data_IF_637619271002
#
_entry.id   IF_637619271002
#
_cell.length_a   1.000
_cell.length_b   1.000
_cell.length_c   1.000
_cell.angle_alpha   90.00
_cell.angle_beta   90.00
_cell.angle_gamma   90.00
#
_symmetry.space_group_name_H-M   'P 1'
#
loop_
_entity.id
_entity.type
_entity.pdbx_description
1 polymer ?
#
# COMPACT_ATOMS: atom_id res chain seq x y z
N UNK A 1 24.49 -36.55 8.37
CA UNK A 1 24.50 -35.20 8.00
C UNK A 1 24.05 -33.79 8.83
N UNK A 2 23.46 -33.57 9.91
CA UNK A 2 22.89 -32.39 10.41
C UNK A 2 24.07 -31.83 11.89
N UNK A 3 25.48 -32.12 11.44
CA UNK A 3 26.18 -31.83 12.78
C UNK A 3 26.72 -30.29 12.33
N UNK A 4 25.97 -29.14 11.41
CA UNK A 4 26.67 -27.80 11.12
C UNK A 4 25.42 -27.06 11.00
N UNK A 5 24.31 -27.23 11.57
CA UNK A 5 23.25 -25.67 10.94
C UNK A 5 24.73 -24.55 11.91
N UNK A 6 25.33 -24.19 10.90
CA UNK A 6 25.78 -23.00 11.54
C UNK A 6 24.47 -21.72 11.90
N UNK A 7 24.19 -21.28 13.18
CA UNK A 7 23.29 -20.23 13.66
C UNK A 7 23.26 -19.55 12.60
N UNK A 8 22.22 -19.23 11.96
CA UNK A 8 22.26 -17.98 11.20
C UNK A 8 21.99 -16.95 11.15
N UNK A 9 23.06 -15.40 11.16
CA UNK A 9 22.91 -14.39 11.53
C UNK A 9 21.04 -13.70 11.57
N UNK A 10 21.15 -13.98 12.05
CA UNK A 10 19.48 -13.41 12.91
C UNK A 10 19.57 -11.89 12.70
N UNK A 11 20.44 -11.55 12.97
CA UNK A 11 20.65 -9.86 13.26
C UNK A 11 21.18 -9.63 11.63
N UNK A 12 20.85 -7.81 11.10
CA UNK A 12 21.44 -7.39 10.43
C UNK A 12 22.83 -7.02 10.05
N UNK A 13 23.44 -6.97 8.89
CA UNK A 13 25.16 -6.59 9.42
C UNK A 13 25.25 -5.17 10.13
N UNK A 14 24.61 -4.11 10.05
CA UNK A 14 24.82 -2.83 11.19
C UNK A 14 24.78 -3.68 12.67
N UNK A 15 23.87 -4.66 13.11
CA UNK A 15 23.82 -4.81 14.52
C UNK A 15 24.95 -5.91 14.70
N UNK A 16 25.18 -6.88 13.69
CA UNK A 16 26.47 -7.78 14.17
C UNK A 16 28.09 -6.71 14.18
N UNK A 17 27.88 -5.97 13.52
CA UNK A 17 28.76 -4.83 13.18
C UNK A 17 28.86 -3.95 14.43
N UNK A 18 28.16 -3.56 14.70
CA UNK A 18 28.00 -2.57 16.38
C UNK A 18 28.03 -3.86 17.99
N UNK A 19 27.66 -5.16 17.93
CA UNK A 19 28.19 -5.92 18.89
C UNK A 19 29.80 -6.34 18.47
N UNK A 20 30.14 -6.39 17.33
CA UNK A 20 31.65 -6.34 17.36
C UNK A 20 32.48 -5.44 17.92
N UNK A 21 31.95 -4.14 17.58
CA UNK A 21 32.98 -2.66 18.33
C UNK A 21 32.58 -3.10 19.74
N UNK A 22 31.87 -3.97 20.30
CA UNK A 22 31.86 -3.57 22.01
C UNK A 22 32.61 -4.99 22.08
N UNK A 23 33.30 -5.68 21.66
CA UNK A 23 33.88 -7.07 21.67
C UNK A 23 32.85 -8.35 21.98
N UNK A 24 32.06 -8.14 21.95
CA UNK A 24 30.98 -9.16 22.30
C UNK A 24 30.22 -9.91 21.05
N UNK A 25 30.17 -11.42 21.36
CA UNK A 25 29.74 -12.24 20.58
C UNK A 25 28.13 -12.01 19.94
N UNK A 26 27.90 -11.99 18.77
CA UNK A 26 26.77 -11.81 18.34
C UNK A 26 25.77 -12.79 18.45
N UNK A 27 26.32 -14.25 19.13
CA UNK A 27 25.23 -15.44 19.33
C UNK A 27 24.58 -15.13 20.71
N UNK A 28 25.36 -14.19 21.52
CA UNK A 28 24.64 -14.29 23.05
C UNK A 28 23.77 -13.46 23.31
N UNK A 29 23.42 -12.59 21.61
CA UNK A 29 22.19 -11.27 21.72
C UNK A 29 20.90 -12.24 20.64
N UNK A 30 21.58 -13.76 20.36
CA UNK A 30 20.30 -14.41 19.63
C UNK A 30 19.03 -15.08 20.95
N UNK A 31 17.97 -14.68 20.90
CA UNK A 31 16.64 -15.14 21.28
C UNK A 31 16.41 -16.66 21.77
N UNK A 32 16.49 -17.47 22.74
CA UNK A 32 16.48 -18.46 22.97
C UNK A 32 15.20 -19.24 22.03
N UNK A 33 14.57 -18.47 21.47
CA UNK A 33 13.29 -18.78 20.67
C UNK A 33 14.03 -19.42 19.38
N UNK A 34 15.29 -18.97 18.93
CA UNK A 34 15.63 -19.74 17.68
C UNK A 34 16.74 -20.50 18.31
N UNK A 35 17.25 -21.27 19.35
CA UNK A 35 17.52 -22.66 19.55
C UNK A 35 17.13 -23.38 18.96
N UNK A 36 17.95 -24.92 18.99
CA UNK A 36 17.34 -25.98 17.86
C UNK A 36 16.34 -26.81 18.88
N UNK A 37 16.85 -26.49 19.96
CA UNK A 37 15.75 -27.29 21.24
C UNK A 37 14.38 -27.01 20.92
N UNK A 38 13.97 -25.50 21.24
CA UNK A 38 12.81 -24.63 21.11
C UNK A 38 12.15 -25.16 19.32
N UNK A 39 12.96 -25.03 18.28
CA UNK A 39 12.77 -25.81 16.87
C UNK A 39 12.18 -27.12 16.90
N UNK A 40 13.05 -27.82 17.59
CA UNK A 40 12.81 -29.44 17.87
C UNK A 40 11.12 -29.56 18.50
N UNK A 41 11.20 -28.41 19.68
CA UNK A 41 9.77 -28.56 20.27
C UNK A 41 8.90 -28.39 19.23
N UNK A 42 9.06 -26.46 18.70
CA UNK A 42 7.60 -26.73 17.87
C UNK A 42 7.31 -27.62 16.13
N UNK A 43 8.33 -28.52 16.20
CA UNK A 43 8.05 -28.85 14.85
C UNK A 43 8.77 -30.53 15.02
N UNK A 44 8.35 -30.71 16.65
CA UNK A 44 8.57 -32.38 16.93
C UNK A 44 7.02 -33.17 17.14
N UNK A 45 6.05 -32.26 16.81
CA UNK A 45 5.01 -32.68 16.87
C UNK A 45 4.49 -33.34 15.31
N UNK A 46 4.23 -34.49 15.51
CA UNK A 46 3.67 -35.02 13.90
C UNK A 46 2.56 -34.43 13.65
N UNK A 47 2.63 -33.78 12.21
CA UNK A 47 1.51 -33.28 11.72
C UNK A 47 0.38 -34.28 10.91
N UNK A 48 -0.22 -34.57 11.49
CA UNK A 48 -1.31 -35.71 11.37
C UNK A 48 -1.55 -35.61 10.15
N UNK A 49 -1.31 -36.36 8.98
CA UNK A 49 -2.35 -35.89 7.59
C UNK A 49 -3.62 -35.72 7.69
N UNK A 50 -3.95 -34.73 7.24
CA UNK A 50 -5.59 -34.09 6.88
C UNK A 50 -6.39 -34.89 5.93
N UNK A 51 -7.37 -35.60 6.33
CA UNK A 51 -8.16 -36.52 5.86
C UNK A 51 -8.88 -35.92 4.43
N UNK A 52 -8.84 -36.67 3.83
CA UNK A 52 -8.99 -36.58 2.11
C UNK A 52 -10.68 -35.70 2.16
N UNK A 53 -10.54 -35.00 1.29
CA UNK A 53 -11.86 -34.57 1.12
C UNK A 53 -13.37 -34.89 0.99
N UNK A 54 -13.15 -36.42 1.17
CA UNK A 54 -14.34 -37.18 0.84
C UNK A 54 -14.30 -37.84 2.53
N UNK A 55 -13.95 -37.44 3.22
CA UNK A 55 -14.31 -38.20 4.78
C UNK A 55 -14.24 -36.58 5.29
N UNK A 56 -14.24 -35.59 5.00
CA UNK A 56 -14.73 -34.39 5.86
C UNK A 56 -16.10 -34.75 6.30
N UNK A 57 -16.25 -34.04 7.53
CA UNK A 57 -18.07 -34.12 7.79
C UNK A 57 -18.48 -33.46 6.96
N UNK A 58 -19.92 -33.89 5.51
CA UNK A 58 -20.62 -32.87 5.52
C UNK A 58 -21.50 -32.23 6.36
N UNK A 59 -21.48 -31.00 6.08
CA UNK A 59 -22.32 -30.01 6.80
C UNK A 59 -23.39 -30.73 6.95
N UNK A 60 -24.25 -30.40 7.75
CA UNK A 60 -25.19 -30.78 8.27
C UNK A 60 -26.54 -30.49 7.32
N UNK A 61 -27.63 -31.01 6.62
CA UNK A 61 -28.85 -30.16 5.46
C UNK A 61 -28.95 -28.58 6.65
N UNK A 62 -29.24 -27.38 5.94
CA UNK A 62 -28.67 -26.24 6.42
C UNK A 62 -30.43 -26.01 6.72
N UNK A 63 -30.26 -25.36 8.61
CA UNK A 63 -31.11 -24.55 9.06
C UNK A 63 -31.03 -23.10 9.21
N UNK A 64 -29.54 -22.90 9.47
CA UNK A 64 -29.25 -21.49 9.06
C UNK A 64 -27.38 -21.16 8.89
N UNK A 65 -26.75 -21.72 8.25
CA UNK A 65 -25.02 -21.58 9.24
C UNK A 65 -24.18 -21.51 8.06
N UNK A 66 -25.15 -21.18 6.49
CA UNK A 66 -24.29 -20.27 5.30
C UNK A 66 -24.75 -19.12 5.58
N UNK A 67 -24.05 -17.83 6.82
CA UNK A 67 -23.97 -16.90 6.36
C UNK A 67 -23.09 -16.72 4.80
N UNK A 68 -24.06 -16.17 4.32
CA UNK A 68 -23.31 -15.74 2.84
C UNK A 68 -22.06 -15.46 3.11
N UNK A 69 -20.69 -15.62 3.00
CA UNK A 69 -19.44 -15.00 2.76
C UNK A 69 -19.70 -14.08 1.90
N UNK A 70 -19.86 -12.58 2.18
CA UNK A 70 -19.99 -12.01 1.62
C UNK A 70 -18.83 -11.12 1.39
N UNK A 71 -17.86 -11.18 0.05
CA UNK A 71 -16.59 -10.71 0.11
C UNK A 71 -16.18 -9.66 1.25
N UNK A 72 -15.23 -9.81 1.42
CA UNK A 72 -14.57 -8.24 2.15
C UNK A 72 -15.12 -7.19 1.80
N UNK A 73 -15.88 -6.02 2.67
CA UNK A 73 -15.69 -5.05 1.70
C UNK A 73 -14.54 -4.07 1.47
N UNK A 74 -14.27 -4.13 0.06
CA UNK A 74 -12.80 -3.50 -0.84
C UNK A 74 -13.35 -1.94 -0.33
N UNK A 75 -11.94 -1.60 -0.19
CA UNK A 75 -11.75 0.04 0.08
C UNK A 75 -10.94 0.30 -1.20
N UNK A 76 -10.97 1.53 -2.38
CA UNK A 76 -10.44 1.32 -2.90
C UNK A 76 -8.98 2.19 -2.32
N UNK A 77 -8.20 1.98 -1.95
CA UNK A 77 -6.65 2.63 -1.87
C UNK A 77 -6.58 3.76 -2.26
N UNK A 78 -5.54 4.86 -1.63
CA UNK A 78 -5.26 5.73 -2.07
C UNK A 78 -3.71 5.49 -3.75
N UNK A 79 -4.64 6.44 -4.79
CA UNK A 79 -4.67 6.16 -6.08
C UNK A 79 -2.75 6.25 -6.05
N UNK A 80 -2.25 5.90 -7.10
CA UNK A 80 -0.61 5.61 -7.44
C UNK A 80 -0.26 6.99 -7.38
N UNK A 81 1.26 7.32 -6.43
CA UNK A 81 1.64 8.68 -6.41
C UNK A 81 1.73 8.84 -7.73
N UNK A 82 2.01 10.55 -8.19
CA UNK A 82 2.51 10.93 -8.85
C UNK A 82 3.65 11.03 -9.52
N UNK A 83 3.86 10.54 -10.89
CA UNK A 83 4.91 10.41 -10.89
C UNK A 83 6.19 11.85 -10.77
N UNK A 84 5.40 12.71 -10.67
CA UNK A 84 6.42 14.24 -10.43
C UNK A 84 5.65 14.90 -9.52
N UNK A 85 6.31 14.95 -8.64
CA UNK A 85 6.24 16.11 -7.37
C UNK A 85 5.60 17.24 -7.60
N UNK A 86 4.79 17.52 -7.14
CA UNK A 86 3.81 19.30 -7.23
C UNK A 86 5.06 20.22 -6.53
N UNK A 87 5.53 21.16 -7.25
CA UNK A 87 6.22 22.70 -6.86
C UNK A 87 5.87 23.14 -6.11
N UNK A 88 6.26 23.73 -5.03
CA UNK A 88 5.73 25.21 -4.18
C UNK A 88 5.86 26.17 -5.16
N UNK A 89 4.98 27.37 -4.33
CA UNK A 89 4.57 28.25 -5.24
C UNK A 89 6.12 29.16 -5.35
N UNK A 90 6.97 28.72 -4.60
CA UNK A 90 8.32 29.65 -3.78
C UNK A 90 9.50 28.69 -4.61
N UNK A 91 9.16 27.62 -5.44
CA UNK A 91 10.24 26.96 -5.99
C UNK A 91 10.27 27.18 -7.40
N UNK A 92 11.41 27.13 -8.14
CA UNK A 92 12.11 27.97 -9.54
C UNK A 92 11.42 26.67 -10.60
N UNK A 93 10.73 27.14 -11.90
CA UNK A 93 10.01 26.13 -13.16
C UNK A 93 8.49 26.06 -11.72
N UNK A 94 8.40 26.52 -11.26
CA UNK A 94 6.59 26.50 -10.59
C UNK A 94 5.88 27.28 -11.66
N UNK A 95 4.58 26.68 -11.76
CA UNK A 95 3.66 26.96 -12.69
C UNK A 95 2.87 28.01 -11.97
N UNK A 96 3.91 29.73 -12.00
CA UNK A 96 2.97 30.83 -11.45
C UNK A 96 2.07 31.24 -12.35
N UNK A 97 0.53 30.88 -11.62
CA UNK A 97 -0.27 31.48 -11.74
C UNK A 97 -0.14 33.24 -12.63
N UNK A 98 -0.30 33.50 -13.26
CA UNK A 98 -0.45 34.86 -13.56
C UNK A 98 -0.97 35.89 -12.52
N UNK A 99 -0.31 36.67 -11.44
CA UNK A 99 -1.65 37.30 -11.17
C UNK A 99 -1.90 38.53 -11.51
N UNK A 100 -3.44 38.89 -11.83
CA UNK A 100 -3.85 39.96 -12.11
C UNK A 100 -4.53 39.48 -13.20
N UNK A 101 -4.08 38.17 -14.19
CA UNK A 101 -5.08 37.80 -15.28
C UNK A 101 -6.54 37.78 -14.77
N UNK A 102 -7.45 38.14 -15.46
CA UNK A 102 -8.79 37.31 -15.15
C UNK A 102 -9.06 36.74 -15.95
N UNK A 103 -9.94 35.60 -15.82
CA UNK A 103 -9.74 34.47 -16.64
C UNK A 103 -11.78 34.24 -17.26
N UNK A 104 -11.59 34.59 -18.33
CA UNK A 104 -13.25 34.40 -18.91
C UNK A 104 -13.51 33.21 -19.39
N UNK A 105 -15.07 32.47 -18.64
CA UNK A 105 -15.35 31.34 -19.17
C UNK A 105 -15.87 30.92 -20.70
N UNK A 106 -14.90 29.93 -21.28
CA UNK A 106 -15.10 29.90 -22.42
C UNK A 106 -16.30 29.24 -23.43
N UNK A 107 -17.32 29.38 -22.15
CA UNK A 107 -18.74 28.85 -22.49
C UNK A 107 -19.27 30.06 -22.54
N UNK A 108 -19.25 30.75 -21.82
CA UNK A 108 -20.27 32.07 -21.37
C UNK A 108 -20.04 33.56 -21.41
N UNK A 109 -18.47 33.89 -21.16
CA UNK A 109 -18.05 34.91 -21.51
C UNK A 109 -17.84 35.89 -20.30
N UNK A 110 -18.38 35.53 -19.46
CA UNK A 110 -18.62 35.71 -17.67
C UNK A 110 -17.29 35.42 -16.96
N UNK A 111 -16.47 36.23 -16.10
CA UNK A 111 -15.61 36.19 -14.82
C UNK A 111 -16.59 35.14 -13.60
N UNK A 112 -15.49 34.49 -12.77
CA UNK A 112 -15.59 34.27 -11.59
C UNK A 112 -15.91 32.36 -11.61
N UNK A 113 -16.07 31.44 -13.59
CA UNK A 113 -16.24 30.00 -13.33
C UNK A 113 -15.17 29.93 -14.48
N UNK A 114 -15.05 28.54 -14.63
CA UNK A 114 -14.43 28.02 -15.79
C UNK A 114 -15.38 27.12 -16.38
N UNK A 115 -15.72 27.09 -17.77
CA UNK A 115 -16.03 26.14 -18.40
C UNK A 115 -16.64 24.98 -18.23
N UNK A 116 -15.84 23.93 -17.02
CA UNK A 116 -16.52 22.82 -16.47
C UNK A 116 -17.31 22.64 -15.34
N UNK A 117 -17.34 24.43 -14.88
CA UNK A 117 -18.50 24.72 -13.91
C UNK A 117 -19.30 25.69 -14.40
N UNK A 118 -19.67 25.67 -15.98
CA UNK A 118 -20.09 26.80 -15.79
C UNK A 118 -22.19 26.25 -15.99
N UNK A 119 -22.64 27.48 -15.35
CA UNK A 119 -24.38 26.79 -15.43
C UNK A 119 -24.94 27.05 -16.83
N UNK A 120 -24.16 28.17 -17.76
CA UNK A 120 -25.32 28.13 -19.13
C UNK A 120 -25.77 27.00 -19.63
N UNK A 121 -26.97 27.29 -20.29
CA UNK A 121 -27.50 26.12 -21.07
C UNK A 121 -26.92 26.11 -22.40
N UNK A 122 -26.85 27.94 -22.90
CA UNK A 122 -25.86 28.13 -24.01
C UNK A 122 -24.64 28.30 -24.53
N UNK A 123 -24.18 27.98 -25.42
CA UNK A 123 -22.83 28.50 -25.53
C UNK A 123 -22.90 30.26 -26.21
N UNK A 124 -22.10 31.00 -25.42
CA UNK A 124 -21.60 32.64 -26.06
C UNK A 124 -20.64 31.91 -27.54
N UNK A 125 -20.79 32.90 -28.23
CA UNK A 125 -20.30 32.81 -29.82
C UNK A 125 -19.04 33.36 -29.32
N UNK A 126 -18.78 34.44 -28.30
CA UNK A 126 -17.27 35.27 -27.90
C UNK A 126 -16.52 34.20 -27.19
N UNK A 127 -16.94 33.71 -26.33
CA UNK A 127 -16.78 32.11 -25.55
C UNK A 127 -15.90 31.12 -26.57
N UNK A 128 -16.52 30.82 -27.50
CA UNK A 128 -15.76 29.79 -28.52
C UNK A 128 -14.65 30.06 -28.90
N UNK A 129 -14.23 31.65 -29.74
CA UNK A 129 -13.54 32.28 -30.12
C UNK A 129 -12.54 32.46 -29.89
N UNK A 130 -12.04 32.19 -28.10
CA UNK A 130 -10.95 32.10 -27.27
C UNK A 130 -10.38 30.79 -26.89
N UNK A 131 -10.89 29.70 -28.04
CA UNK A 131 -10.92 28.22 -27.50
C UNK A 131 -9.55 27.49 -28.42
N UNK A 132 -9.13 29.32 -29.17
CA UNK A 132 -7.79 29.21 -30.05
C UNK A 132 -6.58 28.94 -29.77
N UNK A 133 -6.03 28.15 -29.56
CA UNK A 133 -4.39 27.64 -29.35
C UNK A 133 -4.53 26.20 -29.77
#
# INVERSE_FOLDING_TARGET
AYEEIRKGSVYGRHAVAAIGYMLHDPLDYVDDYYSRDNYALCYGFAVSPINGMDMWPKPDPPESAYEDLLPPVYKTGPGRPRKLRIRGCDEDGARKRSRGVIYHCTTCSSTGHNAGTCKSKTQDPDGLKRKVI
#
